data_IF_880683225215
#
_entry.id   IF_880683225215
#
_cell.length_a   1.000
_cell.length_b   1.000
_cell.length_c   1.000
_cell.angle_alpha   90.00
_cell.angle_beta   90.00
_cell.angle_gamma   90.00
#
_symmetry.space_group_name_H-M   'P 1'
#
loop_
_entity.id
_entity.type
_entity.pdbx_description
1 polymer ?
#
# COMPACT_ATOMS: atom_id res chain seq x y z
N UNK A 1 -45.99 -12.84 -15.67
CA UNK A 1 -45.17 -14.14 -15.93
C UNK A 1 -44.17 -14.23 -16.77
N UNK A 2 -42.69 -13.61 -16.42
CA UNK A 2 -41.84 -13.52 -17.25
C UNK A 2 -40.62 -14.78 -16.40
N UNK A 3 -40.43 -15.75 -17.66
CA UNK A 3 -39.65 -16.98 -17.70
C UNK A 3 -38.52 -17.34 -16.29
N UNK A 4 -38.65 -18.00 -15.73
CA UNK A 4 -37.66 -18.47 -14.63
C UNK A 4 -36.08 -18.94 -15.28
N UNK A 5 -35.12 -18.03 -15.35
CA UNK A 5 -33.73 -18.60 -15.61
C UNK A 5 -32.57 -17.78 -16.12
N UNK A 6 -33.05 -16.38 -15.86
CA UNK A 6 -31.75 -15.24 -16.29
C UNK A 6 -30.95 -15.35 -15.27
N UNK A 7 -30.21 -16.85 -14.97
CA UNK A 7 -29.08 -16.74 -13.25
C UNK A 7 -27.93 -15.53 -14.16
N UNK A 8 -28.26 -14.42 -13.33
CA UNK A 8 -27.03 -13.22 -13.81
C UNK A 8 -25.77 -13.63 -14.19
N UNK A 9 -25.09 -13.24 -15.12
CA UNK A 9 -23.97 -13.03 -15.82
C UNK A 9 -22.57 -13.47 -14.20
N UNK A 10 -22.94 -12.39 -13.64
CA UNK A 10 -22.18 -11.96 -12.27
C UNK A 10 -22.27 -13.93 -11.18
N UNK A 11 -23.76 -14.28 -11.48
CA UNK A 11 -24.10 -14.96 -10.50
C UNK A 11 -22.50 -16.64 -11.00
N UNK A 12 -22.99 -16.78 -12.02
CA UNK A 12 -22.67 -17.87 -12.83
C UNK A 12 -21.07 -17.39 -12.77
N UNK A 13 -20.51 -15.99 -13.22
CA UNK A 13 -18.71 -15.93 -12.67
C UNK A 13 -18.72 -16.11 -11.02
N UNK A 14 -19.53 -15.93 -10.37
CA UNK A 14 -19.40 -15.74 -8.86
C UNK A 14 -19.31 -17.43 -8.49
N UNK A 15 -19.84 -18.56 -9.16
CA UNK A 15 -20.28 -20.14 -9.05
C UNK A 15 -18.70 -20.56 -9.41
N UNK A 16 -18.17 -20.21 -10.54
CA UNK A 16 -17.21 -20.77 -11.16
C UNK A 16 -16.07 -20.45 -9.62
N UNK A 17 -15.74 -19.34 -8.94
CA UNK A 17 -14.79 -19.48 -7.89
C UNK A 17 -15.35 -19.91 -6.65
N UNK A 18 -16.27 -21.03 -6.52
CA UNK A 18 -16.67 -21.19 -5.80
C UNK A 18 -15.73 -22.76 -4.77
N UNK A 19 -15.22 -22.87 -5.73
CA UNK A 19 -14.35 -24.40 -5.69
C UNK A 19 -12.83 -24.44 -5.34
N UNK A 20 -11.95 -22.22 -5.29
CA UNK A 20 -11.26 -22.07 -5.68
C UNK A 20 -10.05 -22.87 -4.11
N UNK A 21 -9.20 -23.50 -3.86
CA UNK A 21 -8.11 -23.67 -3.16
C UNK A 21 -7.81 -22.21 -2.22
N UNK A 22 -7.89 -22.78 -0.65
CA UNK A 22 -7.41 -21.35 -0.13
C UNK A 22 -6.60 -20.49 -0.65
N UNK A 23 -4.77 -21.57 -0.79
CA UNK A 23 -3.69 -20.77 -1.63
C UNK A 23 -4.07 -19.94 -2.84
N UNK A 24 -4.86 -20.25 -3.18
CA UNK A 24 -5.26 -19.57 -4.81
C UNK A 24 -6.05 -18.26 -4.27
N UNK A 25 -6.94 -18.33 -3.44
CA UNK A 25 -7.38 -17.13 -3.09
C UNK A 25 -6.52 -16.35 -1.96
N UNK A 26 -5.56 -16.68 -1.21
CA UNK A 26 -4.65 -15.92 -0.69
C UNK A 26 -3.90 -15.24 -2.02
N UNK A 27 -3.56 -15.78 -2.86
CA UNK A 27 -2.39 -15.30 -3.80
C UNK A 27 -3.66 -14.15 -5.11
N UNK A 28 -4.42 -14.59 -5.03
CA UNK A 28 -5.51 -13.74 -6.30
C UNK A 28 -5.75 -12.07 -4.64
N UNK A 29 -5.89 -12.08 -3.96
CA UNK A 29 -5.99 -11.36 -2.85
C UNK A 29 -4.40 -10.62 -2.51
N UNK A 30 -3.78 -11.24 -3.01
CA UNK A 30 -2.02 -10.45 -3.24
C UNK A 30 -1.74 -9.66 -4.59
N UNK A 31 -2.15 -10.90 -5.56
CA UNK A 31 -2.54 -9.93 -6.79
C UNK A 31 -3.56 -8.99 -7.00
N UNK A 32 -4.52 -8.89 -6.80
CA UNK A 32 -5.56 -7.78 -6.50
C UNK A 32 -4.86 -6.64 -5.94
N UNK A 33 -4.63 -6.88 -4.64
CA UNK A 33 -3.63 -5.76 -3.53
C UNK A 33 -2.58 -4.87 -4.49
N UNK A 34 -1.49 -5.80 -5.40
CA UNK A 34 -0.57 -5.34 -5.95
C UNK A 34 -1.24 -4.77 -7.37
N UNK A 35 -2.60 -4.94 -7.57
CA UNK A 35 -2.81 -4.33 -9.18
C UNK A 35 -4.04 -2.60 -8.51
N UNK A 36 -3.85 -2.75 -7.55
CA UNK A 36 -5.26 -1.96 -6.72
C UNK A 36 -6.39 -1.95 -7.19
N UNK A 37 -6.79 -2.85 -6.77
CA UNK A 37 -8.04 -3.38 -7.49
C UNK A 37 -9.07 -4.22 -5.95
N UNK A 38 -9.47 -2.20 -6.02
CA UNK A 38 -10.18 -2.18 -4.36
C UNK A 38 -11.13 -3.09 -4.35
N UNK A 39 -12.25 -3.35 -5.58
CA UNK A 39 -13.58 -4.60 -5.94
C UNK A 39 -12.76 -5.85 -5.53
N UNK A 40 -12.57 -6.35 -5.86
CA UNK A 40 -12.08 -7.41 -6.00
C UNK A 40 -11.10 -8.23 -4.20
N UNK A 41 -10.62 -6.81 -3.93
CA UNK A 41 -9.98 -7.30 -2.76
C UNK A 41 -11.48 -7.49 -1.51
N UNK A 42 -11.81 -6.32 -1.46
CA UNK A 42 -13.38 -6.57 -0.50
C UNK A 42 -14.33 -7.61 -1.39
N UNK A 43 -14.53 -8.20 -2.14
CA UNK A 43 -14.83 -9.21 -2.69
C UNK A 43 -14.46 -10.64 -1.78
N UNK A 44 -13.23 -11.09 -2.67
CA UNK A 44 -12.26 -11.52 -1.07
C UNK A 44 -12.39 -11.98 0.31
N UNK A 45 -12.34 -10.83 0.64
CA UNK A 45 -12.37 -10.99 2.30
C UNK A 45 -13.35 -10.66 2.85
N UNK A 46 -14.86 -10.34 1.78
CA UNK A 46 -16.23 -10.74 2.41
C UNK A 46 -16.41 -12.11 2.33
N UNK A 47 -16.06 -13.04 1.18
CA UNK A 47 -16.07 -14.78 1.11
C UNK A 47 -15.28 -15.42 2.23
N UNK A 48 -14.27 -14.75 2.16
CA UNK A 48 -12.83 -15.48 3.24
C UNK A 48 -12.65 -14.75 4.23
N UNK A 49 -12.16 -15.58 5.30
CA UNK A 49 -11.68 -15.01 6.32
C UNK A 49 -9.72 -15.04 6.05
N UNK A 50 -9.42 -14.32 6.08
CA UNK A 50 -7.63 -13.85 5.87
C UNK A 50 -7.32 -13.79 7.45
N UNK A 51 -6.41 -15.24 8.04
CA UNK A 51 -5.29 -14.68 8.82
C UNK A 51 -4.43 -12.99 8.90
N UNK A 52 -3.96 -12.80 9.95
CA UNK A 52 -3.32 -11.48 10.38
C UNK A 52 -2.10 -11.44 9.16
N UNK A 53 -1.30 -12.61 8.79
CA UNK A 53 -0.03 -12.44 7.75
C UNK A 53 -0.80 -12.34 6.73
N UNK A 54 -1.88 -12.64 5.89
CA UNK A 54 -2.48 -12.77 4.63
C UNK A 54 -3.04 -11.49 4.02
N UNK A 55 -3.46 -10.75 5.16
CA UNK A 55 -3.48 -9.37 5.39
C UNK A 55 -2.75 -8.51 4.85
N UNK A 56 -1.17 -8.75 5.90
CA UNK A 56 -0.20 -7.92 6.27
C UNK A 56 0.58 -8.12 4.81
N UNK A 57 0.62 -9.29 4.35
CA UNK A 57 1.27 -9.68 2.87
C UNK A 57 0.57 -8.77 1.84
N UNK A 58 -0.58 -8.55 2.14
CA UNK A 58 -1.73 -7.75 1.12
C UNK A 58 -1.41 -6.25 0.93
N UNK A 59 -1.12 -5.73 2.28
CA UNK A 59 -0.89 -4.44 2.69
C UNK A 59 0.24 -3.63 1.95
N UNK A 60 1.17 -4.76 2.46
CA UNK A 60 2.77 -4.62 1.64
C UNK A 60 2.37 -4.37 0.13
N UNK A 61 1.45 -5.17 -0.61
CA UNK A 61 1.83 -5.39 -2.06
C UNK A 61 0.75 -3.85 -2.34
N UNK A 62 -0.24 -3.68 -1.14
CA UNK A 62 -0.90 -2.49 -2.10
C UNK A 62 -0.36 -1.31 -1.80
N UNK A 63 0.85 -1.31 -0.82
CA UNK A 63 1.76 -0.11 -0.32
C UNK A 63 2.65 0.05 -1.58
N UNK A 64 3.22 -1.23 -2.16
CA UNK A 64 4.00 -0.72 -2.99
C UNK A 64 3.73 -0.03 -4.44
N UNK A 65 4.31 0.34 -5.47
CA UNK A 65 4.22 0.80 -6.83
C UNK A 65 3.29 -0.83 -7.59
N UNK A 66 2.55 -0.28 -7.73
CA UNK A 66 1.98 -1.00 -9.01
C UNK A 66 2.43 -1.26 -10.28
N UNK A 67 2.42 -2.17 -10.93
CA UNK A 67 3.70 -2.74 -11.81
C UNK A 67 3.21 -1.70 -12.84
N UNK A 68 3.35 -0.65 -13.54
CA UNK A 68 3.24 -0.36 -14.92
C UNK A 68 3.74 -1.15 -16.37
N UNK A 69 2.89 -1.75 -16.67
CA UNK A 69 3.30 -2.65 -18.04
C UNK A 69 4.10 -2.05 -18.98
N UNK A 70 4.93 -2.51 -19.81
CA UNK A 70 5.81 -1.46 -21.20
C UNK A 70 5.18 -0.65 -21.88
N UNK A 71 3.99 -0.32 -21.59
CA UNK A 71 3.40 0.68 -22.37
C UNK A 71 3.31 1.64 -21.25
N UNK A 72 3.72 2.91 -20.98
CA UNK A 72 3.10 4.04 -20.36
C UNK A 72 1.94 4.63 -19.85
N UNK A 73 1.46 3.61 -19.03
CA UNK A 73 0.47 3.59 -18.44
C UNK A 73 0.71 4.49 -16.77
N UNK A 74 0.03 6.28 -17.34
CA UNK A 74 0.26 7.00 -16.48
C UNK A 74 -0.43 6.94 -15.04
N UNK A 75 -0.15 6.54 -13.67
CA UNK A 75 -1.80 6.68 -13.27
C UNK A 75 -2.86 7.55 -12.87
N UNK A 76 -3.78 6.88 -13.26
CA UNK A 76 -5.25 7.80 -13.25
C UNK A 76 -5.46 8.13 -11.61
N UNK A 77 -6.58 9.34 -11.44
CA UNK A 77 -7.05 10.17 -10.60
C UNK A 77 -7.54 9.00 -9.63
N UNK A 78 -8.22 7.68 -10.21
CA UNK A 78 -8.80 6.79 -9.74
C UNK A 78 -8.28 5.87 -8.82
N UNK A 79 -7.03 5.54 -9.52
CA UNK A 79 -5.64 3.98 -9.46
C UNK A 79 -5.42 4.95 -8.08
N UNK A 80 -5.19 6.14 -7.49
CA UNK A 80 -4.61 6.64 -6.04
C UNK A 80 -6.03 6.36 -5.38
N UNK A 81 -7.21 6.64 -5.38
CA UNK A 81 -8.36 6.86 -4.57
C UNK A 81 -8.46 4.71 -4.19
N UNK A 82 -8.34 4.10 -5.52
CA UNK A 82 -8.35 2.80 -5.06
C UNK A 82 -7.16 2.01 -4.07
N UNK A 83 -6.23 2.50 -4.41
CA UNK A 83 -5.27 2.42 -3.32
C UNK A 83 -5.12 2.80 -2.11
N UNK A 84 -6.07 4.00 -1.79
CA UNK A 84 -6.07 4.42 -0.51
C UNK A 84 -7.02 3.13 0.25
N UNK A 85 -8.81 3.19 -0.81
CA UNK A 85 -9.44 2.72 0.00
C UNK A 85 -8.99 1.32 0.37
N UNK A 86 -8.48 0.74 -0.08
CA UNK A 86 -7.69 -0.97 -0.17
C UNK A 86 -6.84 -0.68 1.11
N UNK A 87 -5.92 -0.06 0.77
CA UNK A 87 -4.89 0.11 2.27
C UNK A 87 -6.07 0.22 3.67
N UNK A 88 -6.88 1.65 3.37
CA UNK A 88 -7.67 1.66 4.97
C UNK A 88 -8.84 0.26 5.05
N UNK A 89 -9.17 -0.48 3.90
CA UNK A 89 -9.89 -1.53 4.36
C UNK A 89 -9.11 -2.84 4.93
N UNK A 90 -7.88 -2.99 4.31
CA UNK A 90 -6.78 -3.67 4.88
C UNK A 90 -6.54 -3.75 6.10
N UNK A 91 -5.80 -2.49 7.00
CA UNK A 91 -5.97 -2.24 8.39
C UNK A 91 -7.01 -2.40 8.84
N UNK A 92 -8.69 -2.00 8.20
CA UNK A 92 -9.58 -2.14 8.95
C UNK A 92 -10.28 -3.41 8.98
N UNK A 93 -9.56 -4.76 8.40
CA UNK A 93 -9.52 -6.07 8.24
C UNK A 93 -8.79 -6.66 9.67
N UNK A 94 -7.33 -5.67 9.98
CA UNK A 94 -6.23 -6.29 11.06
C UNK A 94 -5.30 -6.17 10.51
N UNK A 95 -4.97 -5.84 9.28
CA UNK A 95 -3.43 -5.61 9.22
C UNK A 95 -2.38 -4.53 10.02
N UNK A 96 -2.05 -4.67 10.41
CA UNK A 96 -1.18 -3.67 10.82
C UNK A 96 -0.22 -2.63 10.06
N UNK A 97 -0.77 -1.05 9.80
CA UNK A 97 0.20 0.17 9.47
C UNK A 97 1.32 0.25 9.89
N UNK A 98 2.09 -0.12 10.78
CA UNK A 98 3.33 -0.35 11.60
C UNK A 98 4.53 -1.63 11.42
N UNK A 99 3.80 -2.70 10.62
CA UNK A 99 4.34 -3.49 9.96
C UNK A 99 6.06 -3.14 9.53
N UNK A 100 6.55 -4.59 9.40
CA UNK A 100 8.13 -4.27 8.59
C UNK A 100 7.51 -5.01 7.28
N UNK A 101 8.30 -4.55 6.25
CA UNK A 101 7.84 -5.54 4.67
C UNK A 101 9.40 -6.40 5.12
N UNK A 102 9.57 -7.42 3.92
CA UNK A 102 10.05 -9.02 4.31
C UNK A 102 11.82 -8.37 4.01
N UNK A 103 12.40 -7.09 3.84
CA UNK A 103 13.93 -6.40 4.13
C UNK A 103 13.78 -5.75 5.27
N UNK A 104 12.67 -5.83 6.48
CA UNK A 104 12.83 -5.27 7.49
C UNK A 104 12.99 -3.72 7.46
N UNK A 105 12.19 -3.22 6.35
CA UNK A 105 11.72 -1.85 6.24
C UNK A 105 10.11 -1.39 6.58
N UNK A 106 10.14 -0.54 7.69
CA UNK A 106 9.02 -0.32 8.37
C UNK A 106 8.06 0.67 6.59
N UNK A 107 6.71 -0.07 7.24
CA UNK A 107 6.24 0.27 5.62
C UNK A 107 5.95 1.55 5.48
N UNK A 108 5.71 2.68 6.50
CA UNK A 108 5.93 4.00 6.45
C UNK A 108 6.90 4.55 5.71
N UNK A 109 8.30 4.02 5.60
CA UNK A 109 9.38 4.26 4.48
C UNK A 109 9.41 3.55 3.45
N UNK A 110 8.60 2.87 3.24
CA UNK A 110 8.43 2.32 1.89
C UNK A 110 7.77 3.03 1.02
N UNK A 111 6.76 3.60 1.24
CA UNK A 111 5.71 4.85 0.73
C UNK A 111 6.11 6.17 1.08
N UNK A 112 6.94 6.49 2.01
CA UNK A 112 7.38 7.75 1.84
C UNK A 112 8.55 8.15 0.89
N UNK A 113 9.61 7.22 0.37
CA UNK A 113 10.98 7.05 -0.68
C UNK A 113 10.00 7.24 -1.71
N UNK A 114 8.46 7.44 -2.08
CA UNK A 114 8.17 7.48 -3.25
C UNK A 114 7.00 8.76 -3.48
N UNK A 115 7.39 9.46 -4.15
CA UNK A 115 6.53 10.55 -4.49
C UNK A 115 5.11 10.13 -5.08
N UNK A 116 5.10 9.91 -5.63
CA UNK A 116 3.65 8.61 -6.06
C UNK A 116 2.69 8.28 -5.27
N UNK A 117 3.38 8.16 -4.29
CA UNK A 117 2.47 7.34 -2.63
C UNK A 117 2.23 8.35 -1.87
N UNK A 118 2.16 9.06 -1.92
CA UNK A 118 2.33 10.26 -0.97
C UNK A 118 0.57 10.04 -0.67
N UNK A 119 -0.54 9.65 -1.40
CA UNK A 119 -1.50 9.34 -1.13
C UNK A 119 -1.90 8.07 -0.16
N UNK A 120 -1.12 7.36 0.21
CA UNK A 120 -1.02 6.35 0.59
C UNK A 120 -0.26 6.12 1.91
N UNK A 121 0.69 7.20 1.66
CA UNK A 121 1.73 7.53 3.17
C UNK A 121 0.58 8.42 3.67
N UNK A 122 -0.44 9.12 3.29
CA UNK A 122 -1.48 9.73 4.26
C UNK A 122 -2.83 8.63 4.64
N UNK A 123 -2.86 7.92 4.14
CA UNK A 123 -3.86 7.05 3.93
C UNK A 123 -3.23 6.14 5.46
N UNK A 124 -2.28 5.34 5.64
CA UNK A 124 -0.94 4.82 6.39
C UNK A 124 -1.53 5.84 8.06
N UNK A 125 -0.82 6.98 7.60
CA UNK A 125 -1.23 8.16 9.04
C UNK A 125 -2.04 8.42 9.57
N UNK A 126 -3.31 8.48 8.37
CA UNK A 126 -4.85 8.44 8.96
C UNK A 126 -5.01 7.05 10.07
N UNK A 127 -4.96 6.24 9.42
CA UNK A 127 -4.78 4.65 10.64
C UNK A 127 -3.90 4.04 11.38
N UNK A 128 -3.23 5.72 11.97
CA UNK A 128 -2.66 4.98 12.39
C UNK A 128 -0.79 4.84 12.68
N UNK A 129 -0.79 4.79 10.82
CA UNK A 129 0.58 4.57 11.15
C UNK A 129 1.63 5.44 12.38
N UNK A 130 2.75 4.97 12.74
CA UNK A 130 3.56 5.72 13.47
C UNK A 130 4.84 6.57 12.77
N UNK A 131 4.80 7.83 12.66
CA UNK A 131 5.57 8.64 12.00
C UNK A 131 6.94 8.55 12.17
N UNK A 132 7.14 8.02 13.27
CA UNK A 132 8.38 7.87 13.81
C UNK A 132 8.82 6.30 14.14
N UNK A 133 8.27 5.57 13.50
CA UNK A 133 8.75 4.20 13.32
C UNK A 133 9.79 4.33 12.20
N UNK A 134 11.24 3.17 13.28
CA UNK A 134 12.23 3.74 12.09
C UNK A 134 13.06 2.29 11.80
N UNK A 135 13.74 1.82 10.87
CA UNK A 135 14.11 0.89 10.98
C UNK A 135 15.45 0.24 11.57
N UNK A 136 16.04 -0.91 11.41
CA UNK A 136 17.18 -1.25 11.89
C UNK A 136 18.54 -0.11 11.94
N UNK A 137 18.83 0.87 11.05
CA UNK A 137 19.40 1.72 11.18
C UNK A 137 19.18 2.89 12.04
N UNK A 138 18.07 2.76 12.41
CA UNK A 138 17.40 3.93 13.19
C UNK A 138 16.77 5.53 12.27
N UNK A 139 16.90 4.95 10.92
CA UNK A 139 16.05 6.23 9.87
C UNK A 139 14.86 5.78 10.19
N UNK A 140 13.78 6.95 10.50
CA UNK A 140 12.80 7.34 9.83
C UNK A 140 12.21 7.89 8.84
N UNK A 141 11.24 7.78 8.15
CA UNK A 141 10.41 8.46 7.05
C UNK A 141 11.11 10.19 6.72
N UNK A 142 11.23 10.82 7.60
CA UNK A 142 11.62 12.13 7.82
C UNK A 142 13.34 12.35 7.31
N UNK A 143 13.96 11.22 8.36
CA UNK A 143 15.40 11.64 7.67
C UNK A 143 15.57 11.18 6.69
N UNK A 144 15.02 9.83 5.65
CA UNK A 144 14.94 9.87 4.40
C UNK A 144 14.86 10.75 3.34
N UNK A 145 13.60 11.35 3.65
CA UNK A 145 13.58 12.51 3.39
C UNK A 145 14.41 13.86 2.96
N UNK A 146 14.74 13.91 4.02
CA UNK A 146 15.87 15.33 4.48
C UNK A 146 17.38 14.54 4.07
N UNK A 147 17.91 13.61 3.89
CA UNK A 147 19.19 12.99 4.01
C UNK A 147 19.75 13.69 2.89
N UNK A 148 21.12 14.20 3.12
CA UNK A 148 21.69 14.79 1.74
C UNK A 148 22.46 13.95 0.93
N UNK A 149 21.94 14.33 -0.41
CA UNK A 149 22.44 14.00 -1.31
C UNK A 149 24.14 13.37 -1.44
N UNK A 150 24.64 12.73 -1.43
CA UNK A 150 25.94 12.77 -1.07
C UNK A 150 26.58 13.28 -2.68
N UNK A 151 27.28 14.40 -2.28
CA UNK A 151 27.72 15.17 -3.51
C UNK A 151 29.21 14.56 -4.23
N UNK A 152 28.51 13.98 -5.08
CA UNK A 152 29.11 13.07 -6.15
C UNK A 152 29.10 12.66 -7.49
N UNK A 153 28.19 12.92 -7.80
CA UNK A 153 27.12 12.47 -8.88
C UNK A 153 26.28 13.87 -9.67
N UNK A 154 26.83 14.58 -10.29
CA UNK A 154 26.17 15.64 -10.95
C UNK A 154 25.81 14.95 -12.39
N UNK A 155 24.60 14.11 -12.50
CA UNK A 155 23.90 14.15 -13.41
C UNK A 155 22.57 14.40 -13.33
N UNK A 156 21.60 14.86 -13.57
CA UNK A 156 20.39 15.08 -14.12
C UNK A 156 19.04 14.39 -13.43
N UNK A 157 18.75 14.41 -12.37
CA UNK A 157 17.32 14.12 -12.07
C UNK A 157 17.52 14.65 -10.54
N UNK A 158 16.45 15.71 -10.66
CA UNK A 158 16.15 16.60 -9.35
C UNK A 158 15.12 15.54 -8.89
N UNK A 159 15.71 15.04 -7.40
CA UNK A 159 15.11 14.22 -6.77
C UNK A 159 14.28 15.04 -5.85
N UNK A 160 13.08 15.68 -6.15
CA UNK A 160 12.02 16.66 -5.53
C UNK A 160 12.43 16.17 -3.97
N UNK A 161 12.91 17.12 -3.28
CA UNK A 161 11.96 16.86 -2.04
C UNK A 161 10.94 16.59 -1.95
N UNK A 162 10.04 15.81 -1.28
CA UNK A 162 8.48 15.49 -1.17
C UNK A 162 8.31 16.24 -0.37
N UNK A 163 7.94 17.83 -0.46
CA UNK A 163 7.69 18.54 0.82
C UNK A 163 6.26 18.66 1.26
N UNK A 164 5.41 17.63 0.13
CA UNK A 164 3.79 17.45 0.85
C UNK A 164 4.23 16.01 1.87
N UNK A 165 5.13 15.44 1.27
CA UNK A 165 5.15 14.13 2.74
C UNK A 165 5.92 14.74 3.79
N UNK A 166 6.85 15.38 3.93
CA UNK A 166 7.54 16.33 4.64
C UNK A 166 6.20 16.93 5.81
N UNK A 167 5.53 17.60 4.66
CA UNK A 167 4.64 18.37 5.18
C UNK A 167 3.44 17.48 6.37
N UNK A 168 3.02 16.75 5.57
CA UNK A 168 2.31 15.38 6.26
C UNK A 168 2.88 14.58 7.42
N UNK A 169 4.13 14.23 7.59
CA UNK A 169 4.75 13.73 9.03
C UNK A 169 4.78 14.70 9.88
N UNK A 170 5.23 16.20 9.48
CA UNK A 170 5.46 16.84 10.67
C UNK A 170 3.44 17.27 11.06
N UNK A 171 2.78 17.19 10.20
CA UNK A 171 1.59 17.35 11.00
C UNK A 171 0.88 16.12 11.86
N UNK A 172 1.05 15.24 11.15
CA UNK A 172 1.32 13.75 12.42
C UNK A 172 2.52 13.58 13.68
N UNK A 173 3.20 14.71 13.50
CA UNK A 173 3.97 14.74 14.80
C UNK A 173 5.29 13.79 14.57
N UNK A 174 5.46 13.72 13.58
CA UNK A 174 7.09 13.31 13.12
C UNK A 174 7.95 14.23 13.45
N UNK A 175 9.12 13.62 14.51
CA UNK A 175 9.74 14.31 15.33
C UNK A 175 11.12 14.77 14.45
N UNK A 176 11.38 15.88 14.32
CA UNK A 176 12.41 16.54 13.86
C UNK A 176 13.84 15.77 14.67
N UNK A 177 13.60 15.72 15.92
CA UNK A 177 14.88 15.30 16.90
C UNK A 177 15.30 14.42 16.78
N UNK A 178 14.58 13.18 16.16
CA UNK A 178 15.13 11.59 16.53
C UNK A 178 16.74 12.15 16.29
N UNK A 179 17.38 10.94 17.09
CA UNK A 179 18.96 10.86 16.68
C UNK A 179 19.09 9.96 15.61
N UNK A 180 19.27 10.50 14.83
CA UNK A 180 20.81 9.80 13.86
C UNK A 180 21.51 8.98 14.50
N UNK A 181 20.97 7.53 14.75
CA UNK A 181 21.86 6.54 15.07
C UNK A 181 23.17 6.10 14.50
N UNK A 182 23.94 6.89 14.96
CA UNK A 182 25.68 7.26 14.75
C UNK A 182 26.15 5.39 14.49
#
# INVERSE_FOLDING_TARGET
MLPPGEISPIEDMLEWWNGWPHDVMIMALRVAAREWHFGVVILLMKRESFEQPQLQDALHDAADLKPLGFFKAEYEGVDYVDQQLLIASLIDAGADPNSFAYDATPLILTVASNSILTCALKTLLDKGADPNKTDGSGQSALHILTAPVPTGQVSGGSQLLNETAIHLLLQYKASVSQPDSA
#
